data_IF_871434470489
#
_entry.id   IF_871434470489
#
_cell.length_a   1.000
_cell.length_b   1.000
_cell.length_c   1.000
_cell.angle_alpha   90.00
_cell.angle_beta   90.00
_cell.angle_gamma   90.00
#
_symmetry.space_group_name_H-M   'P 1'
#
loop_
_entity.id
_entity.type
_entity.pdbx_description
1 polymer ?
2 water ?
#
# COMPACT_ATOMS: atom_id res chain seq x y z
N UNK A 5 -12.68 -0.90 -4.54
CA UNK A 5 -12.80 -1.30 -3.11
C UNK A 5 -12.23 -2.73 -2.68
N UNK A 6 -11.27 -3.21 -3.45
CA UNK A 6 -10.45 -4.32 -3.00
C UNK A 6 -8.96 -3.95 -3.09
N UNK A 7 -8.17 -4.53 -2.19
CA UNK A 7 -6.76 -4.22 -2.14
C UNK A 7 -5.98 -4.72 -3.35
N UNK A 8 -4.94 -3.96 -3.72
CA UNK A 8 -3.98 -4.31 -4.77
C UNK A 8 -3.67 -5.78 -4.83
N UNK A 9 -3.34 -6.34 -3.69
CA UNK A 9 -2.68 -7.67 -3.68
C UNK A 9 -3.62 -8.86 -3.70
N UNK A 10 -4.93 -8.67 -3.48
CA UNK A 10 -5.89 -9.79 -3.45
C UNK A 10 -5.92 -10.47 -4.82
N UNK A 11 -5.83 -11.81 -4.84
CA UNK A 11 -5.84 -12.52 -6.10
C UNK A 11 -7.24 -12.83 -6.64
N UNK A 12 -7.28 -12.97 -7.95
CA UNK A 12 -8.48 -13.33 -8.67
C UNK A 12 -8.17 -14.27 -9.80
N UNK A 13 -9.14 -15.10 -10.08
CA UNK A 13 -9.00 -16.04 -11.15
C UNK A 13 -9.64 -15.35 -12.33
N UNK A 14 -8.92 -15.20 -13.42
CA UNK A 14 -9.52 -14.65 -14.61
C UNK A 14 -9.31 -15.58 -15.77
N UNK A 15 -10.10 -15.40 -16.81
CA UNK A 15 -9.78 -15.91 -18.13
C UNK A 15 -9.52 -14.76 -19.16
N UNK A 16 -8.29 -14.69 -19.67
CA UNK A 16 -7.85 -13.66 -20.62
C UNK A 16 -7.57 -14.24 -21.99
N UNK A 17 -8.36 -13.82 -22.99
CA UNK A 17 -8.33 -14.40 -24.36
C UNK A 17 -8.39 -15.92 -24.35
N UNK A 18 -9.08 -16.46 -23.35
CA UNK A 18 -9.32 -17.89 -23.24
C UNK A 18 -8.42 -18.68 -22.29
N UNK A 19 -7.44 -18.04 -21.66
CA UNK A 19 -6.54 -18.78 -20.77
C UNK A 19 -6.73 -18.34 -19.32
N UNK A 20 -6.65 -19.31 -18.44
CA UNK A 20 -6.90 -19.05 -17.07
C UNK A 20 -5.63 -18.68 -16.37
N UNK A 21 -5.74 -17.72 -15.48
CA UNK A 21 -4.66 -17.44 -14.59
C UNK A 21 -5.09 -16.79 -13.34
N UNK A 22 -4.18 -16.80 -12.38
CA UNK A 22 -4.34 -16.13 -11.12
C UNK A 22 -3.40 -14.94 -11.08
N UNK A 23 -3.96 -13.77 -10.84
CA UNK A 23 -3.26 -12.50 -10.91
C UNK A 23 -3.54 -11.75 -9.64
N UNK A 24 -2.73 -10.79 -9.30
CA UNK A 24 -3.11 -9.86 -8.23
C UNK A 24 -4.05 -8.88 -8.97
N UNK A 25 -5.10 -8.43 -8.29
CA UNK A 25 -6.13 -7.60 -8.92
C UNK A 25 -5.60 -6.22 -9.31
N UNK A 26 -4.72 -5.66 -8.48
CA UNK A 26 -4.07 -4.40 -8.78
C UNK A 26 -3.12 -4.48 -9.95
N UNK A 27 -2.36 -5.55 -10.06
CA UNK A 27 -1.47 -5.73 -11.21
C UNK A 27 -2.33 -5.87 -12.44
N UNK A 28 -3.33 -6.70 -12.39
CA UNK A 28 -4.19 -6.82 -13.56
C UNK A 28 -4.68 -5.43 -14.04
N UNK A 29 -5.13 -4.60 -13.09
CA UNK A 29 -5.85 -3.38 -13.41
C UNK A 29 -4.96 -2.24 -13.76
N UNK A 30 -3.90 -2.03 -12.97
CA UNK A 30 -2.80 -1.10 -13.34
C UNK A 30 -2.42 -1.36 -14.79
N UNK A 31 -2.01 -2.57 -15.09
CA UNK A 31 -1.63 -2.98 -16.44
C UNK A 31 -2.69 -2.61 -17.50
N UNK A 32 -3.91 -3.02 -17.30
CA UNK A 32 -5.02 -2.71 -18.24
C UNK A 32 -5.20 -1.24 -18.50
N UNK A 33 -5.26 -0.46 -17.41
CA UNK A 33 -5.33 1.01 -17.46
C UNK A 33 -4.11 1.54 -18.19
N UNK A 34 -2.93 1.08 -17.76
CA UNK A 34 -1.66 1.48 -18.32
C UNK A 34 -1.65 1.33 -19.84
N UNK A 35 -2.21 0.24 -20.39
CA UNK A 35 -2.16 0.04 -21.85
C UNK A 35 -3.48 0.12 -22.57
N UNK A 36 -4.44 0.84 -22.01
CA UNK A 36 -5.69 1.12 -22.73
C UNK A 36 -5.50 2.35 -23.62
N UNK A 37 -6.58 2.98 -24.05
CA UNK A 37 -6.46 4.21 -24.84
C UNK A 37 -7.21 5.43 -24.29
N UNK A 38 -8.41 5.19 -23.79
CA UNK A 38 -9.24 6.25 -23.21
C UNK A 38 -9.65 5.96 -21.77
N UNK A 39 -8.69 6.11 -20.86
CA UNK A 39 -8.96 6.07 -19.41
C UNK A 39 -9.79 7.29 -19.03
N UNK A 40 -10.71 7.11 -18.08
CA UNK A 40 -11.57 8.20 -17.61
C UNK A 40 -11.17 8.52 -16.16
N UNK A 41 -10.53 9.66 -15.93
CA UNK A 41 -9.75 9.90 -14.71
C UNK A 41 -10.56 10.77 -13.75
N UNK A 42 -11.88 10.75 -13.94
CA UNK A 42 -12.68 11.87 -13.49
C UNK A 42 -13.15 11.61 -12.07
N UNK A 43 -12.41 12.24 -11.16
CA UNK A 43 -12.62 12.23 -9.73
C UNK A 43 -11.38 11.75 -8.99
N UNK A 44 -11.65 10.99 -7.95
CA UNK A 44 -10.61 10.17 -7.29
C UNK A 44 -10.75 8.69 -7.70
N UNK A 45 -11.53 8.42 -8.76
CA UNK A 45 -11.53 7.13 -9.43
C UNK A 45 -11.12 7.29 -10.87
N UNK A 46 -10.16 6.46 -11.29
CA UNK A 46 -9.83 6.22 -12.67
C UNK A 46 -10.52 4.97 -13.19
N UNK A 47 -11.13 5.07 -14.37
CA UNK A 47 -11.90 3.99 -14.99
C UNK A 47 -11.44 3.70 -16.40
N UNK A 48 -11.42 2.43 -16.75
CA UNK A 48 -11.04 2.01 -18.11
C UNK A 48 -11.81 0.81 -18.57
N UNK A 49 -12.12 0.80 -19.85
CA UNK A 49 -12.86 -0.28 -20.45
C UNK A 49 -11.87 -1.40 -20.67
N UNK A 50 -12.30 -2.65 -20.48
CA UNK A 50 -11.46 -3.81 -20.81
C UNK A 50 -12.23 -4.86 -21.57
N UNK A 51 -11.47 -5.73 -22.20
CA UNK A 51 -11.98 -6.66 -23.21
C UNK A 51 -11.23 -7.97 -23.02
N UNK A 52 -11.76 -9.05 -23.58
CA UNK A 52 -11.09 -10.35 -23.56
C UNK A 52 -10.86 -10.93 -22.13
N UNK A 53 -11.62 -10.48 -21.13
CA UNK A 53 -11.33 -10.80 -19.74
C UNK A 53 -12.60 -11.19 -19.00
N UNK A 54 -12.55 -12.28 -18.28
CA UNK A 54 -13.71 -12.75 -17.55
C UNK A 54 -13.35 -13.17 -16.17
N UNK A 55 -14.36 -13.17 -15.31
CA UNK A 55 -14.21 -13.43 -13.93
C UNK A 55 -15.29 -14.38 -13.47
N UNK A 56 -15.06 -15.06 -12.37
CA UNK A 56 -16.06 -15.96 -11.82
C UNK A 56 -17.09 -15.22 -10.95
N UNK A 57 -18.37 -15.43 -11.33
CA UNK A 57 -19.52 -14.80 -10.68
C UNK A 57 -20.59 -15.81 -10.55
N UNK A 58 -21.45 -15.64 -9.55
CA UNK A 58 -22.55 -16.56 -9.42
C UNK A 58 -23.75 -16.07 -10.16
N UNK A 59 -24.53 -17.04 -10.62
CA UNK A 59 -25.68 -16.85 -11.45
C UNK A 59 -26.92 -16.93 -10.57
N UNK A 60 -28.09 -16.86 -11.18
CA UNK A 60 -29.33 -16.79 -10.43
C UNK A 60 -29.71 -18.11 -9.70
N UNK A 61 -29.16 -19.23 -10.16
CA UNK A 61 -29.10 -20.48 -9.37
C UNK A 61 -28.00 -20.59 -8.32
N UNK A 62 -27.24 -19.53 -8.09
CA UNK A 62 -26.17 -19.51 -7.11
C UNK A 62 -24.99 -20.42 -7.50
N UNK A 63 -24.78 -20.60 -8.81
CA UNK A 63 -23.70 -21.37 -9.35
C UNK A 63 -22.71 -20.48 -10.06
N UNK A 64 -21.44 -20.79 -9.92
CA UNK A 64 -20.38 -20.08 -10.54
C UNK A 64 -20.24 -20.36 -12.03
N UNK A 65 -19.89 -19.28 -12.71
CA UNK A 65 -19.50 -19.33 -14.12
C UNK A 65 -18.67 -18.09 -14.51
N UNK A 66 -17.84 -18.29 -15.52
CA UNK A 66 -16.96 -17.22 -15.99
C UNK A 66 -17.83 -16.25 -16.72
N UNK A 67 -17.67 -14.97 -16.43
CA UNK A 67 -18.46 -13.91 -17.05
C UNK A 67 -17.61 -12.68 -17.42
N UNK A 68 -17.98 -11.99 -18.53
CA UNK A 68 -17.13 -10.86 -18.97
C UNK A 68 -17.12 -9.70 -18.01
N UNK A 69 -15.97 -9.05 -17.93
CA UNK A 69 -15.81 -7.80 -17.21
C UNK A 69 -15.84 -6.71 -18.25
N UNK A 70 -16.71 -5.73 -18.06
CA UNK A 70 -16.84 -4.62 -19.01
C UNK A 70 -15.78 -3.57 -18.77
N UNK A 71 -15.63 -3.19 -17.51
CA UNK A 71 -14.62 -2.16 -17.13
C UNK A 71 -14.05 -2.33 -15.72
N UNK A 72 -12.91 -1.68 -15.50
CA UNK A 72 -12.16 -1.75 -14.25
C UNK A 72 -11.93 -0.36 -13.73
N UNK A 73 -11.61 -0.23 -12.45
CA UNK A 73 -11.48 1.04 -11.76
C UNK A 73 -10.50 0.92 -10.64
N UNK A 74 -9.91 2.05 -10.24
CA UNK A 74 -9.14 2.17 -9.02
C UNK A 74 -9.24 3.57 -8.40
N UNK A 75 -8.93 3.65 -7.13
CA UNK A 75 -8.95 4.90 -6.41
C UNK A 75 -8.04 4.87 -5.23
N UNK A 76 -7.27 5.96 -5.01
CA UNK A 76 -6.48 6.10 -3.78
C UNK A 76 -7.34 5.99 -2.52
N UNK A 77 -6.72 5.49 -1.46
CA UNK A 77 -7.46 5.09 -0.29
C UNK A 77 -6.47 5.03 0.86
N UNK A 78 -6.93 5.40 2.05
CA UNK A 78 -6.07 5.48 3.24
C UNK A 78 -6.26 4.30 4.18
N UNK A 79 -7.49 3.76 4.20
CA UNK A 79 -7.84 2.63 5.04
C UNK A 79 -8.23 1.39 4.24
N UNK A 80 -8.31 0.26 4.94
CA UNK A 80 -8.79 -1.02 4.41
C UNK A 80 -9.15 -1.91 5.61
N UNK A 81 -10.21 -2.71 5.50
CA UNK A 81 -10.56 -3.70 6.54
C UNK A 81 -10.04 -5.07 6.12
N UNK A 82 -9.47 -5.81 7.06
CA UNK A 82 -9.19 -7.22 6.84
C UNK A 82 -10.29 -8.01 7.53
N UNK A 83 -10.88 -8.97 6.83
CA UNK A 83 -11.89 -9.83 7.43
C UNK A 83 -11.30 -11.23 7.50
N UNK A 84 -11.39 -11.82 8.69
CA UNK A 84 -11.03 -13.20 8.91
C UNK A 84 -12.26 -14.03 9.27
N UNK A 85 -12.36 -15.21 8.65
CA UNK A 85 -13.43 -16.17 8.98
C UNK A 85 -12.90 -17.51 9.45
N UNK A 86 -13.81 -18.26 10.09
CA UNK A 86 -13.64 -19.71 10.36
C UNK A 86 -12.75 -20.39 9.33
N UNK A 87 -11.58 -20.87 9.73
CA UNK A 87 -10.58 -21.43 8.78
C UNK A 87 -9.42 -20.48 8.52
N UNK A 88 -9.49 -19.28 9.12
CA UNK A 88 -8.43 -18.30 9.00
C UNK A 88 -8.26 -17.84 7.55
N UNK A 89 -9.37 -17.77 6.82
CA UNK A 89 -9.42 -17.25 5.45
C UNK A 89 -9.75 -15.79 5.53
N UNK A 90 -9.13 -14.98 4.67
CA UNK A 90 -9.31 -13.57 4.76
C UNK A 90 -9.17 -12.82 3.45
N UNK A 91 -9.71 -11.60 3.46
CA UNK A 91 -9.65 -10.69 2.35
C UNK A 91 -9.59 -9.28 2.91
N UNK A 92 -8.93 -8.37 2.19
CA UNK A 92 -8.89 -6.98 2.60
C UNK A 92 -9.74 -6.13 1.65
N UNK A 93 -10.70 -5.40 2.21
CA UNK A 93 -11.60 -4.60 1.40
C UNK A 93 -12.01 -3.28 2.07
N UNK A 94 -12.63 -2.42 1.27
CA UNK A 94 -13.14 -1.13 1.70
C UNK A 94 -14.38 -1.37 2.58
N UNK A 95 -14.48 -0.63 3.67
CA UNK A 95 -15.63 -0.72 4.58
C UNK A 95 -16.96 -0.31 3.99
N UNK A 96 -16.93 0.61 3.03
CA UNK A 96 -18.13 1.01 2.27
C UNK A 96 -18.67 -0.06 1.32
N UNK A 97 -17.78 -0.87 0.74
CA UNK A 97 -18.14 -1.86 -0.29
C UNK A 97 -18.90 -3.02 0.37
N UNK A 98 -19.41 -3.95 -0.41
CA UNK A 98 -20.33 -4.93 0.11
C UNK A 98 -19.94 -6.38 -0.25
N UNK A 99 -20.23 -7.27 0.70
CA UNK A 99 -20.10 -8.71 0.55
C UNK A 99 -21.50 -9.27 0.73
N UNK A 100 -21.65 -10.56 1.01
CA UNK A 100 -22.97 -11.13 1.10
C UNK A 100 -23.10 -11.87 2.42
N UNK A 101 -24.33 -11.96 2.91
CA UNK A 101 -24.61 -12.74 4.08
C UNK A 101 -25.90 -13.46 3.77
N UNK A 102 -26.34 -14.27 4.71
CA UNK A 102 -27.60 -14.97 4.55
C UNK A 102 -28.64 -14.21 5.34
N UNK A 103 -29.86 -14.16 4.80
CA UNK A 103 -30.96 -13.84 5.60
C UNK A 103 -32.22 -14.38 4.94
N UNK A 104 -32.97 -15.17 5.73
CA UNK A 104 -34.18 -15.87 5.27
C UNK A 104 -33.87 -16.86 4.14
N UNK A 105 -32.71 -17.47 4.27
CA UNK A 105 -32.28 -18.51 3.37
C UNK A 105 -31.92 -18.06 1.96
N UNK A 106 -31.70 -16.76 1.79
CA UNK A 106 -31.19 -16.23 0.52
C UNK A 106 -30.01 -15.38 0.85
N UNK A 107 -29.13 -15.25 -0.12
CA UNK A 107 -27.93 -14.48 0.10
C UNK A 107 -28.24 -13.09 -0.30
N UNK A 108 -27.69 -12.15 0.45
CA UNK A 108 -28.08 -10.78 0.31
C UNK A 108 -26.89 -9.93 0.59
N UNK A 109 -26.80 -8.78 -0.09
CA UNK A 109 -25.63 -7.98 0.19
C UNK A 109 -25.68 -7.46 1.59
N UNK A 110 -24.52 -7.15 2.09
CA UNK A 110 -24.40 -6.51 3.34
C UNK A 110 -23.12 -5.73 3.24
N UNK A 111 -23.18 -4.52 3.72
CA UNK A 111 -22.06 -3.62 3.58
C UNK A 111 -21.13 -3.95 4.70
N UNK A 112 -19.85 -3.69 4.47
CA UNK A 112 -18.83 -4.23 5.31
C UNK A 112 -18.78 -3.54 6.66
N UNK A 113 -18.83 -2.20 6.69
CA UNK A 113 -18.79 -1.49 7.98
C UNK A 113 -20.01 -1.78 8.88
N UNK A 114 -21.10 -2.28 8.29
CA UNK A 114 -22.20 -2.88 9.04
C UNK A 114 -21.99 -4.33 9.51
N UNK A 115 -20.81 -4.91 9.29
CA UNK A 115 -20.62 -6.28 9.72
C UNK A 115 -20.27 -6.29 11.18
N UNK A 116 -20.36 -7.49 11.75
CA UNK A 116 -19.99 -7.75 13.12
C UNK A 116 -19.44 -9.16 13.19
N UNK A 117 -18.61 -9.43 14.19
CA UNK A 117 -18.08 -10.77 14.41
C UNK A 117 -19.23 -11.80 14.60
N UNK A 118 -19.06 -13.01 14.07
CA UNK A 118 -20.09 -14.06 14.20
C UNK A 118 -21.26 -14.03 13.20
N UNK A 119 -21.29 -13.02 12.33
CA UNK A 119 -22.17 -13.09 11.18
C UNK A 119 -21.58 -14.01 10.13
N UNK A 120 -22.52 -14.48 9.32
CA UNK A 120 -22.30 -15.49 8.35
C UNK A 120 -22.01 -14.77 7.05
N UNK A 121 -20.86 -15.12 6.44
CA UNK A 121 -20.49 -14.63 5.13
C UNK A 121 -20.48 -15.71 4.13
N UNK A 122 -20.69 -15.33 2.88
CA UNK A 122 -20.73 -16.26 1.75
C UNK A 122 -19.34 -16.29 1.09
N UNK A 123 -18.83 -17.50 0.89
CA UNK A 123 -17.60 -17.71 0.10
C UNK A 123 -17.81 -18.90 -0.83
N UNK A 124 -16.85 -19.05 -1.73
CA UNK A 124 -16.78 -20.12 -2.75
C UNK A 124 -16.47 -21.50 -2.12
N UNK A 125 -17.16 -22.51 -2.61
CA UNK A 125 -16.92 -23.91 -2.23
C UNK A 125 -15.55 -24.42 -2.60
N UNK A 126 -14.82 -24.96 -1.62
CA UNK A 126 -13.66 -25.86 -1.76
C UNK A 126 -12.29 -25.36 -2.16
N UNK A 146 -33.52 -22.94 0.44
CA UNK A 146 -32.39 -23.67 1.10
C UNK A 146 -31.95 -25.02 0.54
N UNK A 147 -32.87 -25.75 -0.11
CA UNK A 147 -32.55 -26.64 -1.21
C UNK A 147 -31.62 -25.80 -2.19
N UNK A 148 -31.91 -24.52 -2.36
CA UNK A 148 -31.09 -23.71 -3.22
C UNK A 148 -29.70 -23.46 -2.64
N UNK A 149 -29.70 -23.07 -1.35
CA UNK A 149 -28.49 -22.89 -0.60
C UNK A 149 -27.64 -24.14 -0.62
N UNK A 150 -28.30 -25.29 -0.51
CA UNK A 150 -27.61 -26.55 -0.49
C UNK A 150 -26.98 -26.80 -1.85
N UNK A 151 -27.68 -26.43 -2.90
CA UNK A 151 -27.21 -26.72 -4.26
C UNK A 151 -26.24 -25.69 -4.80
N UNK A 152 -25.94 -24.67 -4.01
CA UNK A 152 -25.17 -23.55 -4.45
C UNK A 152 -23.70 -23.94 -4.49
N UNK A 153 -22.84 -23.13 -5.13
CA UNK A 153 -21.42 -23.32 -4.95
C UNK A 153 -20.88 -22.51 -3.79
N UNK A 154 -21.70 -22.17 -2.80
CA UNK A 154 -21.25 -21.45 -1.63
C UNK A 154 -20.93 -22.32 -0.40
N UNK A 155 -20.14 -21.72 0.48
CA UNK A 155 -20.08 -22.10 1.83
C UNK A 155 -20.36 -20.83 2.67
N UNK A 156 -20.84 -21.03 3.92
CA UNK A 156 -21.24 -19.99 4.79
C UNK A 156 -20.38 -20.11 6.05
N UNK A 157 -19.58 -19.09 6.36
CA UNK A 157 -18.61 -19.15 7.42
C UNK A 157 -18.78 -17.94 8.30
N UNK A 158 -18.36 -18.05 9.56
CA UNK A 158 -18.64 -16.97 10.53
C UNK A 158 -17.39 -16.14 10.63
N UNK A 159 -17.56 -14.88 10.98
CA UNK A 159 -16.45 -13.96 11.03
C UNK A 159 -15.71 -14.13 12.36
N UNK A 160 -14.39 -14.33 12.28
CA UNK A 160 -13.55 -14.58 13.43
C UNK A 160 -13.20 -13.23 14.03
N UNK A 161 -12.54 -12.38 13.26
CA UNK A 161 -12.37 -10.97 13.63
C UNK A 161 -12.12 -10.10 12.41
N UNK A 162 -12.24 -8.79 12.60
CA UNK A 162 -12.17 -7.79 11.53
C UNK A 162 -11.24 -6.65 11.90
N UNK A 163 -9.98 -6.72 11.45
CA UNK A 163 -8.92 -5.81 11.87
C UNK A 163 -8.47 -4.84 10.75
N UNK A 164 -9.00 -3.63 10.81
CA UNK A 164 -8.65 -2.54 9.86
C UNK A 164 -7.13 -2.30 9.77
N UNK A 165 -6.68 -1.77 8.65
CA UNK A 165 -5.25 -1.82 8.27
C UNK A 165 -5.00 -0.85 7.13
N UNK A 166 -3.77 -0.80 6.65
CA UNK A 166 -3.39 0.10 5.57
C UNK A 166 -3.30 -0.65 4.27
N UNK A 167 -3.59 0.03 3.16
CA UNK A 167 -3.55 -0.57 1.83
C UNK A 167 -2.22 -0.70 1.11
N UNK A 168 -1.85 -1.95 0.82
CA UNK A 168 -0.72 -2.27 -0.04
C UNK A 168 -0.97 -1.58 -1.40
N UNK A 169 0.05 -0.98 -2.02
CA UNK A 169 -0.13 0.03 -3.06
C UNK A 169 -1.37 0.82 -2.71
N UNK A 170 -1.26 1.84 -1.86
CA UNK A 170 -2.41 2.71 -1.52
C UNK A 170 -3.45 3.00 -2.60
N UNK A 171 -4.14 1.96 -3.04
CA UNK A 171 -5.08 2.02 -4.15
C UNK A 171 -5.97 0.85 -3.89
N UNK A 172 -7.27 1.09 -4.04
CA UNK A 172 -8.28 0.06 -4.03
C UNK A 172 -8.78 -0.09 -5.44
N UNK A 173 -9.32 -1.26 -5.76
CA UNK A 173 -9.62 -1.67 -7.12
C UNK A 173 -11.07 -2.17 -7.23
N UNK A 174 -11.64 -2.14 -8.43
CA UNK A 174 -12.91 -2.81 -8.66
C UNK A 174 -13.15 -3.23 -10.09
N UNK A 175 -14.17 -4.08 -10.26
CA UNK A 175 -14.59 -4.61 -11.55
C UNK A 175 -16.09 -4.39 -11.70
N UNK A 176 -16.51 -4.17 -12.94
CA UNK A 176 -17.89 -4.20 -13.29
C UNK A 176 -18.12 -5.48 -14.06
N UNK A 177 -19.14 -6.23 -13.63
CA UNK A 177 -19.47 -7.51 -14.24
C UNK A 177 -20.97 -7.46 -14.65
N UNK A 178 -21.23 -7.23 -15.92
CA UNK A 178 -22.59 -7.24 -16.37
C UNK A 178 -23.35 -8.52 -16.11
N UNK A 179 -24.67 -8.42 -15.97
CA UNK A 179 -25.54 -9.60 -15.81
C UNK A 179 -25.29 -10.39 -14.54
N UNK A 180 -24.70 -9.82 -13.51
CA UNK A 180 -24.32 -10.58 -12.32
C UNK A 180 -24.04 -9.68 -11.14
N UNK A 181 -23.30 -8.62 -11.37
CA UNK A 181 -23.01 -7.66 -10.30
C UNK A 181 -22.30 -8.26 -9.09
N UNK A 182 -21.65 -9.40 -9.29
CA UNK A 182 -20.79 -9.97 -8.27
C UNK A 182 -19.54 -10.60 -8.89
N UNK A 183 -18.61 -10.96 -8.03
CA UNK A 183 -17.48 -11.78 -8.41
C UNK A 183 -16.72 -12.16 -7.18
N UNK A 184 -15.82 -13.08 -7.33
CA UNK A 184 -15.11 -13.54 -6.16
C UNK A 184 -13.68 -13.15 -6.26
N UNK A 185 -13.11 -13.01 -5.09
CA UNK A 185 -11.71 -12.64 -4.99
C UNK A 185 -11.21 -13.07 -3.62
N UNK A 186 -9.89 -13.14 -3.47
CA UNK A 186 -9.28 -13.54 -2.19
C UNK A 186 -8.93 -15.01 -2.25
N UNK A 187 -7.98 -15.43 -1.44
CA UNK A 187 -7.59 -16.81 -1.47
C UNK A 187 -8.79 -17.71 -1.19
N UNK A 188 -9.59 -17.37 -0.19
CA UNK A 188 -10.79 -18.12 0.04
C UNK A 188 -12.00 -17.87 -0.91
N UNK A 189 -11.88 -17.03 -1.94
CA UNK A 189 -12.99 -16.85 -2.84
C UNK A 189 -14.17 -16.19 -2.19
N UNK A 190 -13.92 -15.15 -1.46
CA UNK A 190 -14.94 -14.36 -0.88
C UNK A 190 -15.77 -13.74 -2.00
N UNK A 191 -17.09 -13.82 -1.88
CA UNK A 191 -17.98 -13.21 -2.90
C UNK A 191 -18.23 -11.71 -2.64
N UNK A 192 -17.94 -10.87 -3.63
CA UNK A 192 -18.07 -9.42 -3.50
C UNK A 192 -19.24 -8.96 -4.32
N UNK A 193 -19.97 -7.95 -3.83
CA UNK A 193 -21.15 -7.34 -4.55
C UNK A 193 -20.86 -5.95 -5.09
N UNK A 194 -21.31 -5.69 -6.31
CA UNK A 194 -21.07 -4.37 -6.97
C UNK A 194 -21.98 -3.23 -6.43
N UNK B 3 2.70 13.07 3.17
CA UNK B 3 4.16 12.98 3.53
C UNK B 3 5.00 14.19 3.12
N UNK B 4 5.89 14.63 4.00
CA UNK B 4 6.71 15.86 3.80
C UNK B 4 7.71 15.77 4.97
N UNK B 5 8.95 15.60 4.60
CA UNK B 5 9.88 15.05 5.53
C UNK B 5 11.32 15.37 5.27
N UNK B 6 11.80 15.30 4.03
CA UNK B 6 13.24 15.31 3.82
C UNK B 6 13.64 16.34 2.81
N UNK B 7 14.82 16.89 3.00
CA UNK B 7 15.32 17.93 2.10
C UNK B 7 15.63 17.39 0.71
N UNK B 8 15.44 18.26 -0.27
CA UNK B 8 15.77 18.01 -1.68
C UNK B 8 17.01 17.17 -1.86
N UNK B 9 18.09 17.59 -1.21
CA UNK B 9 19.41 17.09 -1.59
C UNK B 9 19.82 15.78 -0.93
N UNK B 10 19.09 15.30 0.07
CA UNK B 10 19.47 14.05 0.74
C UNK B 10 19.41 12.87 -0.24
N UNK B 11 20.47 12.04 -0.24
CA UNK B 11 20.49 10.90 -1.14
C UNK B 11 19.80 9.66 -0.60
N UNK B 12 19.31 8.84 -1.49
CA UNK B 12 18.62 7.59 -1.16
C UNK B 12 18.99 6.55 -2.21
N UNK B 13 19.02 5.31 -1.78
CA UNK B 13 19.33 4.22 -2.65
C UNK B 13 18.01 3.70 -3.12
N UNK B 14 17.82 3.66 -4.41
CA UNK B 14 16.57 3.13 -4.97
C UNK B 14 16.90 2.14 -6.03
N UNK B 15 15.88 1.36 -6.42
CA UNK B 15 15.89 0.65 -7.67
C UNK B 15 14.77 1.12 -8.60
N UNK B 16 15.12 1.74 -9.75
CA UNK B 16 14.14 2.21 -10.73
C UNK B 16 14.17 1.44 -12.05
N UNK B 17 13.09 0.74 -12.33
CA UNK B 17 12.98 -0.22 -13.46
C UNK B 17 14.16 -1.16 -13.54
N UNK B 18 14.68 -1.49 -12.39
CA UNK B 18 15.76 -2.50 -12.27
C UNK B 18 17.14 -1.95 -12.02
N UNK B 19 17.32 -0.64 -11.99
CA UNK B 19 18.67 -0.10 -11.78
C UNK B 19 18.86 0.52 -10.42
N UNK B 20 19.91 0.10 -9.78
CA UNK B 20 20.15 0.48 -8.45
C UNK B 20 21.02 1.70 -8.50
N UNK B 21 20.67 2.70 -7.69
CA UNK B 21 21.34 3.96 -7.81
C UNK B 21 21.10 4.82 -6.64
N UNK B 22 21.98 5.80 -6.51
CA UNK B 22 21.91 6.83 -5.53
C UNK B 22 21.54 8.13 -6.22
N UNK B 23 20.42 8.72 -5.79
CA UNK B 23 19.84 9.88 -6.38
C UNK B 23 19.59 10.86 -5.28
N UNK B 24 19.42 12.13 -5.61
CA UNK B 24 18.96 13.07 -4.66
C UNK B 24 17.43 12.84 -4.66
N UNK B 25 16.82 12.88 -3.46
CA UNK B 25 15.41 12.54 -3.32
C UNK B 25 14.49 13.55 -4.00
N UNK B 26 14.86 14.84 -3.94
CA UNK B 26 14.11 15.88 -4.62
C UNK B 26 14.21 15.79 -6.13
N UNK B 27 15.37 15.45 -6.67
CA UNK B 27 15.49 15.26 -8.10
C UNK B 27 14.63 14.11 -8.49
N UNK B 28 14.76 13.00 -7.77
CA UNK B 28 13.91 11.87 -8.15
C UNK B 28 12.42 12.28 -8.24
N UNK B 29 11.96 13.04 -7.24
CA UNK B 29 10.54 13.26 -7.03
C UNK B 29 10.00 14.39 -7.90
N UNK B 30 10.71 15.50 -7.94
CA UNK B 30 10.42 16.57 -8.92
C UNK B 30 10.24 15.97 -10.28
N UNK B 31 11.25 15.25 -10.76
CA UNK B 31 11.18 14.60 -12.06
C UNK B 31 9.91 13.78 -12.22
N UNK B 32 9.68 12.83 -11.32
CA UNK B 32 8.50 11.96 -11.38
C UNK B 32 7.18 12.73 -11.47
N UNK B 33 7.01 13.69 -10.54
CA UNK B 33 5.84 14.58 -10.52
C UNK B 33 5.75 15.37 -11.79
N UNK B 34 6.87 15.99 -12.16
CA UNK B 34 6.97 16.81 -13.38
C UNK B 34 6.48 16.04 -14.62
N UNK B 35 6.74 14.74 -14.73
CA UNK B 35 6.31 13.99 -15.92
C UNK B 35 5.17 12.96 -15.68
N UNK B 36 4.48 13.07 -14.57
CA UNK B 36 3.32 12.22 -14.31
C UNK B 36 2.08 12.97 -14.79
N UNK B 37 0.98 12.25 -15.00
CA UNK B 37 -0.29 12.94 -15.20
C UNK B 37 -1.50 12.44 -14.46
N UNK B 38 -1.28 11.76 -13.33
CA UNK B 38 -2.33 11.66 -12.30
C UNK B 38 -1.78 12.19 -10.98
N UNK B 39 -1.11 13.35 -11.03
CA UNK B 39 -0.74 14.12 -9.84
C UNK B 39 -1.96 14.57 -9.06
N UNK B 40 -1.88 14.53 -7.74
CA UNK B 40 -2.99 14.89 -6.85
C UNK B 40 -2.54 16.08 -6.01
N UNK B 41 -3.36 17.12 -6.02
CA UNK B 41 -3.06 18.38 -5.33
C UNK B 41 -3.91 18.54 -4.09
N UNK B 42 -3.34 18.41 -2.89
CA UNK B 42 -4.10 18.69 -1.69
C UNK B 42 -3.59 19.96 -1.07
N UNK B 43 -4.23 21.10 -1.38
CA UNK B 43 -3.69 22.41 -0.98
C UNK B 43 -2.37 22.65 -1.69
N UNK B 44 -1.28 22.83 -0.93
CA UNK B 44 0.05 22.99 -1.57
C UNK B 44 0.90 21.69 -1.51
N UNK B 45 0.27 20.61 -1.08
CA UNK B 45 0.81 19.26 -1.17
C UNK B 45 0.59 18.69 -2.53
N UNK B 46 1.64 18.18 -3.17
CA UNK B 46 1.49 17.39 -4.40
C UNK B 46 1.80 15.93 -4.10
N UNK B 47 0.98 15.03 -4.62
CA UNK B 47 1.22 13.57 -4.55
C UNK B 47 1.15 12.95 -5.92
N UNK B 48 2.01 11.98 -6.17
CA UNK B 48 1.98 11.23 -7.42
C UNK B 48 2.28 9.76 -7.17
N UNK B 49 1.54 8.92 -7.89
CA UNK B 49 1.70 7.52 -7.79
C UNK B 49 2.94 7.17 -8.60
N UNK B 50 3.72 6.18 -8.15
CA UNK B 50 4.74 5.58 -9.04
C UNK B 50 4.68 4.05 -9.01
N UNK B 51 5.27 3.46 -10.02
CA UNK B 51 5.69 2.04 -9.93
C UNK B 51 7.04 1.83 -10.60
N UNK B 52 7.61 0.67 -10.42
CA UNK B 52 9.00 0.40 -10.79
C UNK B 52 10.00 1.27 -10.00
N UNK B 53 9.64 1.61 -8.76
CA UNK B 53 10.60 2.18 -7.86
C UNK B 53 10.54 1.44 -6.50
N UNK B 54 11.70 1.07 -5.97
CA UNK B 54 11.77 0.54 -4.64
C UNK B 54 12.83 1.19 -3.83
N UNK B 55 12.67 1.12 -2.52
CA UNK B 55 13.55 1.76 -1.60
C UNK B 55 13.98 0.81 -0.52
N UNK B 56 15.13 1.05 0.10
CA UNK B 56 15.62 0.23 1.17
C UNK B 56 14.94 0.59 2.52
N UNK B 57 14.34 -0.43 3.13
CA UNK B 57 13.56 -0.34 4.36
C UNK B 57 13.84 -1.52 5.18
N UNK B 58 13.67 -1.42 6.49
CA UNK B 58 13.86 -2.59 7.31
C UNK B 58 12.56 -3.32 7.47
N UNK B 59 12.71 -4.64 7.56
CA UNK B 59 11.59 -5.55 7.58
C UNK B 59 11.35 -5.92 9.03
N UNK B 60 10.38 -6.79 9.25
CA UNK B 60 9.94 -7.11 10.60
C UNK B 60 11.01 -7.92 11.42
N UNK B 61 11.94 -8.58 10.73
CA UNK B 61 13.17 -9.08 11.34
C UNK B 61 14.33 -8.09 11.50
N UNK B 62 14.07 -6.81 11.23
CA UNK B 62 15.07 -5.76 11.37
C UNK B 62 16.20 -5.88 10.37
N UNK B 63 15.91 -6.43 9.19
CA UNK B 63 16.85 -6.58 8.11
C UNK B 63 16.46 -5.70 6.96
N UNK B 64 17.47 -5.19 6.27
CA UNK B 64 17.24 -4.25 5.17
C UNK B 64 17.01 -4.93 3.89
N UNK B 65 15.99 -4.42 3.17
CA UNK B 65 15.65 -4.96 1.86
C UNK B 65 14.90 -3.95 1.00
N UNK B 66 15.01 -4.11 -0.30
CA UNK B 66 14.36 -3.23 -1.24
C UNK B 66 12.89 -3.53 -1.15
N UNK B 67 12.08 -2.49 -1.08
CA UNK B 67 10.62 -2.63 -1.03
C UNK B 67 9.92 -1.58 -1.86
N UNK B 68 8.75 -1.92 -2.44
CA UNK B 68 8.11 -0.93 -3.38
C UNK B 68 7.65 0.34 -2.71
N UNK B 69 7.76 1.42 -3.41
CA UNK B 69 7.17 2.70 -3.07
C UNK B 69 5.88 2.83 -3.85
N UNK B 70 4.80 3.12 -3.17
CA UNK B 70 3.50 3.30 -3.84
C UNK B 70 3.37 4.70 -4.43
N UNK B 71 3.72 5.69 -3.60
CA UNK B 71 3.66 7.11 -4.02
C UNK B 71 4.70 8.02 -3.42
N UNK B 72 4.92 9.15 -4.08
CA UNK B 72 5.88 10.17 -3.64
C UNK B 72 5.13 11.48 -3.51
N UNK B 73 5.69 12.38 -2.71
CA UNK B 73 4.96 13.61 -2.29
C UNK B 73 5.97 14.71 -2.00
N UNK B 74 5.52 15.96 -2.13
CA UNK B 74 6.31 17.10 -1.71
C UNK B 74 5.46 18.28 -1.27
N UNK B 75 6.08 19.18 -0.57
CA UNK B 75 5.37 20.26 0.05
C UNK B 75 6.41 21.35 0.37
N UNK B 76 6.03 22.62 0.10
CA UNK B 76 6.81 23.76 0.58
C UNK B 76 7.05 23.73 2.11
N UNK B 77 8.17 24.29 2.49
CA UNK B 77 8.64 24.21 3.84
C UNK B 77 9.60 25.38 4.04
N UNK B 78 9.60 25.96 5.25
CA UNK B 78 10.38 27.19 5.54
C UNK B 78 11.64 26.90 6.33
N UNK B 79 11.57 25.88 7.17
CA UNK B 79 12.65 25.47 8.06
C UNK B 79 13.06 24.00 7.74
N UNK B 80 14.20 23.59 8.31
CA UNK B 80 14.68 22.22 8.25
C UNK B 80 15.70 22.04 9.40
N UNK B 81 15.73 20.87 10.04
CA UNK B 81 16.71 20.55 11.08
C UNK B 81 17.84 19.71 10.45
N UNK B 82 19.07 20.02 10.80
CA UNK B 82 20.18 19.15 10.52
C UNK B 82 20.52 18.39 11.78
N UNK B 83 20.66 17.07 11.66
CA UNK B 83 21.04 16.25 12.78
C UNK B 83 22.37 15.66 12.48
N UNK B 84 23.28 15.81 13.44
CA UNK B 84 24.62 15.22 13.38
C UNK B 84 24.77 14.20 14.45
N UNK B 85 25.33 13.03 14.10
CA UNK B 85 25.65 11.98 15.07
C UNK B 85 27.14 11.63 15.07
N UNK B 86 27.54 11.01 16.17
CA UNK B 86 28.81 10.24 16.32
C UNK B 86 29.31 9.75 14.96
N UNK B 87 30.44 10.26 14.50
CA UNK B 87 30.95 9.96 13.14
C UNK B 87 30.72 11.08 12.14
N UNK B 88 30.05 12.15 12.60
CA UNK B 88 29.79 13.32 11.80
C UNK B 88 28.93 12.96 10.56
N UNK B 89 28.01 12.02 10.77
CA UNK B 89 26.99 11.65 9.76
C UNK B 89 25.76 12.48 10.06
N UNK B 90 25.09 12.92 9.01
CA UNK B 90 23.98 13.81 9.18
C UNK B 90 22.93 13.73 8.10
N UNK B 91 21.77 14.25 8.45
CA UNK B 91 20.63 14.30 7.57
C UNK B 91 19.82 15.53 7.91
N UNK B 92 19.18 16.13 6.91
CA UNK B 92 18.33 17.30 7.11
C UNK B 92 16.89 16.92 6.91
N UNK B 93 16.08 17.16 7.94
CA UNK B 93 14.69 16.78 7.92
C UNK B 93 13.78 17.75 8.64
N UNK B 94 12.49 17.56 8.44
CA UNK B 94 11.43 18.36 9.05
C UNK B 94 11.39 18.02 10.54
N UNK B 95 11.23 19.05 11.39
CA UNK B 95 11.16 18.83 12.85
C UNK B 95 9.93 18.06 13.30
N UNK B 96 8.84 18.18 12.54
CA UNK B 96 7.63 17.43 12.78
C UNK B 96 7.72 15.94 12.46
N UNK B 97 8.52 15.57 11.46
CA UNK B 97 8.63 14.19 10.93
C UNK B 97 9.42 13.36 11.95
N UNK B 98 9.51 12.06 11.72
CA UNK B 98 10.06 11.18 12.74
C UNK B 98 11.19 10.29 12.24
N UNK B 99 12.14 10.02 13.15
CA UNK B 99 13.21 9.04 12.97
C UNK B 99 13.00 7.96 14.03
N UNK B 100 14.00 7.19 14.39
CA UNK B 100 13.80 6.10 15.34
C UNK B 100 14.86 6.17 16.40
N UNK B 101 14.55 5.63 17.57
CA UNK B 101 15.47 5.54 18.64
C UNK B 101 15.25 4.19 19.24
N UNK B 102 16.03 3.88 20.26
CA UNK B 102 15.85 2.61 20.95
C UNK B 102 15.06 2.88 22.20
N UNK B 103 14.23 1.92 22.58
CA UNK B 103 13.87 1.82 23.97
C UNK B 103 13.38 0.42 24.27
N UNK B 104 13.91 -0.18 25.35
CA UNK B 104 13.54 -1.52 25.81
C UNK B 104 13.82 -2.60 24.78
N UNK B 105 14.95 -2.41 24.13
CA UNK B 105 15.41 -3.23 23.05
C UNK B 105 14.44 -3.51 21.87
N UNK B 106 13.68 -2.48 21.56
CA UNK B 106 13.03 -2.36 20.26
C UNK B 106 13.32 -0.96 19.76
N UNK B 107 13.21 -0.80 18.46
CA UNK B 107 13.37 0.51 17.88
C UNK B 107 12.01 1.11 17.81
N UNK B 108 11.91 2.41 18.00
CA UNK B 108 10.65 3.05 18.10
C UNK B 108 10.72 4.42 17.50
N UNK B 109 9.62 4.90 16.90
CA UNK B 109 9.73 6.22 16.32
C UNK B 109 9.90 7.25 17.38
N UNK B 110 10.48 8.35 16.99
CA UNK B 110 10.62 9.47 17.86
C UNK B 110 10.68 10.69 16.97
N UNK B 111 9.96 11.70 17.38
CA UNK B 111 9.75 12.89 16.62
C UNK B 111 10.96 13.72 16.74
N UNK B 112 11.24 14.49 15.70
CA UNK B 112 12.51 15.14 15.62
C UNK B 112 12.61 16.32 16.56
N UNK B 113 11.62 17.19 16.58
CA UNK B 113 11.71 18.37 17.47
C UNK B 113 11.68 17.98 18.99
N UNK B 114 11.26 16.77 19.29
CA UNK B 114 11.53 16.12 20.59
C UNK B 114 12.93 15.55 20.81
N UNK B 115 13.85 15.70 19.86
CA UNK B 115 15.17 15.13 20.04
C UNK B 115 15.99 16.08 20.87
N UNK B 116 17.07 15.55 21.40
CA UNK B 116 18.06 16.29 22.17
C UNK B 116 19.39 15.57 21.99
N UNK B 117 20.46 16.31 22.22
CA UNK B 117 21.81 15.80 22.07
C UNK B 117 22.05 14.57 23.00
N UNK B 118 22.77 13.56 22.49
CA UNK B 118 22.98 12.32 23.23
C UNK B 118 21.91 11.26 23.21
N UNK B 119 20.81 11.51 22.50
CA UNK B 119 19.86 10.41 22.24
C UNK B 119 20.42 9.55 21.11
N UNK B 120 19.96 8.32 21.13
CA UNK B 120 20.46 7.24 20.33
C UNK B 120 19.51 7.18 19.15
N UNK B 121 20.07 7.24 17.96
CA UNK B 121 19.32 7.13 16.71
C UNK B 121 19.74 5.86 16.02
N UNK B 122 18.81 5.33 15.20
CA UNK B 122 19.07 4.14 14.41
C UNK B 122 19.56 4.56 13.02
N UNK B 123 20.68 3.97 12.59
CA UNK B 123 21.17 4.11 11.21
C UNK B 123 21.56 2.73 10.69
N UNK B 124 21.79 2.68 9.37
CA UNK B 124 22.20 1.39 8.68
C UNK B 124 23.63 1.02 8.89
N UNK B 125 23.93 -0.15 9.44
CA UNK B 125 25.34 -0.66 9.54
C UNK B 125 25.78 -1.09 8.12
N UNK B 126 24.88 -1.70 7.37
CA UNK B 126 25.24 -2.61 6.30
C UNK B 126 23.99 -3.13 5.69
N UNK B 127 24.09 -3.50 4.42
CA UNK B 127 22.96 -4.00 3.63
C UNK B 127 23.32 -5.35 2.94
N UNK B 128 23.99 -6.27 3.66
CA UNK B 128 24.61 -7.49 3.11
C UNK B 128 23.83 -8.34 2.12
N UNK B 129 22.50 -8.27 2.13
CA UNK B 129 21.69 -9.11 1.23
C UNK B 129 20.37 -8.40 0.87
N UNK B 130 20.49 -7.19 0.34
CA UNK B 130 19.32 -6.46 -0.18
C UNK B 130 18.59 -7.05 -1.42
N UNK B 131 19.29 -7.85 -2.26
CA UNK B 131 18.77 -8.32 -3.54
C UNK B 131 18.38 -7.18 -4.48
N UNK B 148 18.35 -10.49 18.98
CA UNK B 148 17.70 -10.56 17.68
C UNK B 148 17.70 -9.17 17.00
N UNK B 149 17.35 -8.16 17.77
CA UNK B 149 17.91 -6.81 17.61
C UNK B 149 19.43 -6.86 17.47
N UNK B 150 20.07 -7.81 18.15
CA UNK B 150 21.48 -8.04 18.05
C UNK B 150 21.89 -8.36 16.62
N UNK B 151 21.09 -9.16 15.93
CA UNK B 151 21.37 -9.58 14.56
C UNK B 151 20.83 -8.65 13.53
N UNK B 152 20.44 -7.44 13.89
CA UNK B 152 19.86 -6.47 12.95
C UNK B 152 20.94 -5.89 12.07
N UNK B 153 20.56 -5.23 11.00
CA UNK B 153 21.52 -4.53 10.17
C UNK B 153 21.72 -3.09 10.69
N UNK B 154 21.41 -2.77 11.95
CA UNK B 154 21.56 -1.42 12.44
C UNK B 154 22.84 -1.07 13.16
N UNK B 155 23.13 0.21 13.20
CA UNK B 155 24.02 0.79 14.18
C UNK B 155 23.23 1.87 14.96
N UNK B 156 23.65 2.11 16.19
CA UNK B 156 22.95 3.02 17.13
C UNK B 156 23.93 4.08 17.54
N UNK B 157 23.67 5.33 17.18
CA UNK B 157 24.67 6.39 17.29
C UNK B 157 23.98 7.55 17.99
N UNK B 158 24.77 8.29 18.76
CA UNK B 158 24.26 9.35 19.65
C UNK B 158 24.39 10.64 18.90
N UNK B 159 23.51 11.57 19.20
CA UNK B 159 23.44 12.83 18.50
C UNK B 159 24.53 13.78 19.00
N UNK B 160 25.30 14.34 18.09
CA UNK B 160 26.41 15.23 18.38
C UNK B 160 25.83 16.62 18.57
N UNK B 161 25.18 17.16 17.55
CA UNK B 161 24.41 18.39 17.68
C UNK B 161 23.35 18.52 16.60
N UNK B 162 22.46 19.48 16.78
CA UNK B 162 21.22 19.63 16.02
C UNK B 162 21.09 21.09 15.62
N UNK B 163 21.49 21.48 14.41
CA UNK B 163 21.30 22.90 14.03
C UNK B 163 20.34 23.13 12.87
N UNK B 164 19.08 23.44 13.18
CA UNK B 164 18.15 24.10 12.24
C UNK B 164 18.75 25.07 11.20
N UNK B 165 18.11 25.11 10.03
CA UNK B 165 18.72 25.67 8.82
C UNK B 165 17.64 25.82 7.75
N UNK B 166 18.02 26.29 6.56
CA UNK B 166 17.06 26.48 5.50
C UNK B 166 17.10 25.35 4.50
N UNK B 167 15.96 25.03 3.91
CA UNK B 167 15.88 24.02 2.89
C UNK B 167 16.60 24.42 1.62
N UNK B 168 17.29 23.45 1.02
CA UNK B 168 17.99 23.62 -0.23
C UNK B 168 17.14 23.65 -1.50
N UNK B 169 15.84 23.48 -1.39
CA UNK B 169 14.90 23.76 -2.52
C UNK B 169 13.67 24.59 -2.12
N UNK B 170 13.44 24.75 -0.81
CA UNK B 170 12.16 25.20 -0.28
C UNK B 170 11.11 24.14 -0.53
N UNK B 171 11.50 22.88 -0.46
CA UNK B 171 10.55 21.77 -0.67
C UNK B 171 11.09 20.67 0.15
N UNK B 172 10.19 20.02 0.88
CA UNK B 172 10.48 18.78 1.58
C UNK B 172 9.77 17.69 0.83
N UNK B 173 10.28 16.49 0.98
CA UNK B 173 9.90 15.35 0.17
C UNK B 173 9.52 14.15 1.01
N UNK B 174 8.71 13.23 0.48
CA UNK B 174 8.48 11.95 1.13
C UNK B 174 8.16 10.82 0.16
N UNK B 175 8.21 9.62 0.70
CA UNK B 175 7.92 8.36 0.02
C UNK B 175 6.98 7.58 0.94
N UNK B 176 6.05 6.87 0.32
CA UNK B 176 5.19 5.96 1.01
C UNK B 176 5.64 4.53 0.67
N UNK B 177 5.86 3.73 1.67
CA UNK B 177 6.33 2.36 1.57
C UNK B 177 5.35 1.43 2.31
N UNK B 178 4.42 0.82 1.57
CA UNK B 178 3.42 0.00 2.28
C UNK B 178 4.02 -1.15 3.04
N UNK B 179 3.39 -1.56 4.13
CA UNK B 179 3.81 -2.79 4.88
C UNK B 179 5.19 -2.70 5.48
N UNK B 180 5.64 -1.50 5.80
CA UNK B 180 6.99 -1.27 6.35
C UNK B 180 7.12 0.10 6.98
N UNK B 181 6.60 1.10 6.29
CA UNK B 181 6.48 2.43 6.86
C UNK B 181 7.82 3.06 7.27
N UNK B 182 8.91 2.57 6.72
CA UNK B 182 10.19 3.21 6.91
C UNK B 182 11.02 3.17 5.62
N UNK B 183 12.11 3.92 5.63
CA UNK B 183 13.14 3.80 4.64
C UNK B 183 14.32 4.64 5.07
N UNK B 184 15.42 4.44 4.40
CA UNK B 184 16.60 5.14 4.81
C UNK B 184 16.98 6.14 3.80
N UNK B 185 17.65 7.15 4.30
CA UNK B 185 18.07 8.26 3.50
C UNK B 185 19.25 8.93 4.22
N UNK B 186 20.02 9.71 3.49
CA UNK B 186 21.20 10.37 4.07
C UNK B 186 22.43 9.56 3.80
N UNK B 187 23.57 10.20 3.81
CA UNK B 187 24.82 9.49 3.55
C UNK B 187 24.99 8.39 4.58
N UNK B 188 24.73 8.72 5.84
CA UNK B 188 24.69 7.68 6.89
C UNK B 188 23.56 6.64 6.89
N UNK B 189 22.58 6.72 6.00
CA UNK B 189 21.50 5.74 6.03
C UNK B 189 20.67 5.86 7.29
N UNK B 190 20.32 7.09 7.62
CA UNK B 190 19.44 7.32 8.73
C UNK B 190 18.09 6.73 8.39
N UNK B 191 17.50 5.98 9.32
CA UNK B 191 16.17 5.41 9.11
C UNK B 191 15.04 6.41 9.43
N UNK B 192 14.14 6.63 8.49
CA UNK B 192 13.05 7.59 8.64
C UNK B 192 11.77 6.83 8.77
N UNK B 193 10.84 7.33 9.61
CA UNK B 193 9.52 6.72 9.81
C UNK B 193 8.37 7.51 9.14
N UNK B 194 7.45 6.78 8.50
CA UNK B 194 6.33 7.38 7.81
C UNK B 194 5.19 7.87 8.71
#
# INVERSE_FOLDING_TARGET
SGGYAVDYSEPIIIKEKGEIKVVKIGELIDEIIKNSKNVRKDGILEIARCKDVEVIAFDSNYKFKFMPVSEVSRHPVSEMFEIVVEGNKKVRVTGSHSVFTVKDNEVVPIRVDDLRVGDILVLAKELPNIEENRKLEPNIEENRKLEKLINSDFIFLKIKKINKVEPTNGYAYDLTVPNAENFIAGFGGFVLHNA
SGGYAVDYSEPIIIKEKGEIKVVKIGELIDEIIKNSKNVRKDGILEIARCKDVEVIAFDSNYKFKFMPVSEVSRHPVSEMFEIVVEGNKKVRVTGSHSVFTVKDNEVVPIRVDDLRVGDILVLAKELPNIEENRKLEPNIEENRKLEKLINSDFIFLKIKKINKVEPTNGYAYDLTVPNAENFIAGFGGFVLHNA
#
